data_IF_380338657067
#
_entry.id   IF_380338657067
#
_cell.length_a   1.000
_cell.length_b   1.000
_cell.length_c   1.000
_cell.angle_alpha   90.00
_cell.angle_beta   90.00
_cell.angle_gamma   90.00
#
_symmetry.space_group_name_H-M   'P 1'
#
loop_
_entity.id
_entity.type
_entity.pdbx_description
1 polymer ?
#
# COMPACT_ATOMS: atom_id res chain seq x y z
N UNK A 1 20.18 -23.91 20.92
CA UNK A 1 19.06 -23.37 20.65
C UNK A 1 19.11 -21.60 19.92
N UNK A 2 19.05 -21.07 18.96
CA UNK A 2 18.79 -20.67 18.41
C UNK A 2 17.11 -19.27 18.89
N UNK A 3 17.36 -18.55 19.40
CA UNK A 3 16.03 -18.25 19.37
C UNK A 3 14.82 -18.13 18.52
N UNK A 4 13.68 -18.28 18.46
CA UNK A 4 12.89 -18.07 16.91
C UNK A 4 12.82 -16.67 16.34
N UNK A 5 13.21 -16.99 15.02
CA UNK A 5 13.56 -15.28 14.29
C UNK A 5 11.95 -15.10 13.97
N UNK A 6 11.61 -14.07 14.49
CA UNK A 6 10.15 -13.17 13.99
C UNK A 6 10.07 -12.54 12.88
N UNK A 7 9.13 -12.55 12.24
CA UNK A 7 9.32 -11.59 10.85
C UNK A 7 7.61 -10.74 11.08
N UNK A 8 7.82 -9.78 10.32
CA UNK A 8 6.44 -8.70 10.29
C UNK A 8 6.36 -8.99 8.69
N UNK A 9 5.12 -8.76 8.48
CA UNK A 9 4.14 -8.81 6.80
C UNK A 9 3.41 -8.28 7.11
N UNK A 10 3.45 -7.27 5.39
CA UNK A 10 2.52 -6.44 5.12
C UNK A 10 1.48 -7.30 4.04
N UNK A 11 0.02 -7.17 3.59
CA UNK A 11 -0.46 -7.59 2.56
C UNK A 11 -1.71 -6.46 2.44
N UNK A 12 -1.62 -6.37 1.22
CA UNK A 12 -2.93 -5.53 0.86
C UNK A 12 -3.93 -6.04 0.08
N UNK A 13 -5.19 -5.97 -0.13
CA UNK A 13 -6.43 -6.48 -0.64
C UNK A 13 -7.15 -5.21 -1.49
N UNK A 14 -8.12 -5.25 -2.03
CA UNK A 14 -8.66 -4.60 -2.99
C UNK A 14 -9.77 -3.93 -1.76
N UNK A 15 -10.77 -4.72 -0.99
CA UNK A 15 -11.82 -5.04 0.47
C UNK A 15 -11.67 -5.89 0.68
N UNK A 16 -11.79 -5.42 2.33
CA UNK A 16 -12.20 -7.23 2.83
C UNK A 16 -13.59 -6.26 3.68
N UNK A 17 -14.73 -6.86 3.29
CA UNK A 17 -16.10 -6.27 3.43
C UNK A 17 -17.36 -7.81 3.65
N UNK A 18 -16.36 -8.61 3.20
CA UNK A 18 -17.52 -10.20 3.28
C UNK A 18 -16.86 -10.80 4.60
N UNK A 19 -17.68 -10.98 5.53
CA UNK A 19 -17.93 -11.18 6.85
C UNK A 19 -17.40 -12.97 6.68
N UNK A 20 -18.10 -13.69 6.21
CA UNK A 20 -17.90 -14.86 5.90
C UNK A 20 -16.18 -15.51 5.50
N UNK A 21 -15.57 -14.60 4.61
CA UNK A 21 -14.03 -14.57 4.03
C UNK A 21 -13.22 -13.99 4.84
N UNK A 22 -13.47 -12.98 5.96
CA UNK A 22 -13.00 -12.56 6.95
C UNK A 22 -13.33 -13.72 8.34
N UNK A 23 -13.95 -14.15 8.09
CA UNK A 23 -14.07 -15.56 10.06
C UNK A 23 -12.97 -16.67 8.86
N UNK A 24 -13.09 -16.90 7.94
CA UNK A 24 -11.92 -17.62 7.23
C UNK A 24 -10.56 -17.61 7.55
N UNK A 25 -10.53 -16.13 6.80
CA UNK A 25 -9.04 -15.41 7.34
C UNK A 25 -8.65 -15.27 8.98
N UNK A 26 -9.85 -14.95 9.57
CA UNK A 26 -9.28 -15.26 11.48
C UNK A 26 -8.76 -16.55 11.58
N UNK A 27 -9.70 -17.30 11.17
CA UNK A 27 -9.52 -18.72 11.46
C UNK A 27 -7.78 -19.34 11.09
N UNK A 28 -7.39 -19.06 9.74
CA UNK A 28 -6.57 -19.36 9.40
C UNK A 28 -4.86 -18.37 9.93
N UNK A 29 -4.97 -17.25 10.60
CA UNK A 29 -4.13 -16.33 11.04
C UNK A 29 -4.08 -17.59 12.24
N UNK A 30 -5.18 -17.82 13.30
CA UNK A 30 -5.15 -19.02 14.22
C UNK A 30 -4.47 -20.06 14.49
N UNK A 31 -4.94 -20.75 13.22
CA UNK A 31 -4.32 -22.16 12.69
C UNK A 31 -2.93 -22.04 12.08
N UNK A 32 -2.45 -20.79 11.78
CA UNK A 32 -0.68 -20.65 11.03
C UNK A 32 0.19 -19.70 12.69
N UNK A 33 -0.95 -19.82 13.80
CA UNK A 33 0.67 -19.45 14.92
C UNK A 33 0.77 -17.67 14.82
N UNK A 34 0.18 -16.76 13.62
CA UNK A 34 0.32 -15.67 13.38
C UNK A 34 -0.59 -14.80 14.45
N UNK A 35 -0.34 -13.75 14.49
CA UNK A 35 -0.85 -12.52 15.46
C UNK A 35 -0.70 -11.29 14.29
N UNK A 36 -2.02 -10.44 14.35
CA UNK A 36 -1.50 -9.49 13.34
C UNK A 36 -3.17 -8.59 13.60
N UNK A 37 -3.21 -7.37 13.03
CA UNK A 37 -3.95 -6.16 12.78
C UNK A 37 -4.80 -6.41 11.31
N UNK A 38 -5.74 -6.13 11.47
CA UNK A 38 -6.54 -6.15 9.98
C UNK A 38 -7.04 -4.89 9.97
N UNK A 39 -7.00 -3.93 8.89
CA UNK A 39 -8.29 -3.07 8.76
C UNK A 39 -8.95 -3.70 7.71
N UNK A 40 -10.48 -3.61 8.01
CA UNK A 40 -11.41 -3.91 6.93
C UNK A 40 -11.93 -2.40 5.85
N UNK A 41 -13.28 -3.01 5.18
CA UNK A 41 -13.59 -1.82 4.38
C UNK A 41 -13.00 -1.69 2.88
N UNK A 42 -12.97 -0.50 2.95
CA UNK A 42 -12.28 0.02 1.48
C UNK A 42 -10.56 0.44 1.67
N UNK A 43 -10.00 -0.32 0.62
CA UNK A 43 -8.28 -0.57 0.83
C UNK A 43 -8.39 -1.54 2.28
N UNK A 44 -8.44 -2.87 2.25
CA UNK A 44 -7.61 -3.82 2.81
C UNK A 44 -6.62 -3.83 2.99
N UNK A 45 -6.09 -3.73 4.61
CA UNK A 45 -4.70 -3.44 4.74
C UNK A 45 -4.86 -4.49 6.23
N UNK A 46 -3.93 -5.88 5.84
CA UNK A 46 -3.24 -6.56 6.83
C UNK A 46 -1.73 -6.30 7.27
N UNK A 47 -1.71 -6.40 8.31
CA UNK A 47 -0.05 -6.54 9.05
C UNK A 47 -0.18 -7.41 10.28
N UNK A 48 0.87 -8.35 10.21
CA UNK A 48 1.13 -9.74 10.65
C UNK A 48 2.59 -10.06 11.08
N UNK A 49 2.58 -10.71 12.18
CA UNK A 49 3.92 -11.20 12.63
C UNK A 49 3.80 -12.70 12.79
N UNK A 50 5.05 -13.36 12.97
CA UNK A 50 5.06 -14.70 13.89
C UNK A 50 6.16 -15.23 12.53
N UNK A 51 6.97 -16.36 13.46
CA UNK A 51 7.26 -17.43 12.40
C UNK A 51 8.07 -17.32 10.98
N UNK A 52 8.72 -17.54 10.28
CA UNK A 52 8.99 -17.86 8.94
C UNK A 52 7.89 -18.40 8.62
N UNK A 53 7.77 -19.93 9.29
CA UNK A 53 6.79 -21.33 8.34
C UNK A 53 5.60 -20.77 8.49
N UNK A 54 5.08 -19.90 9.74
CA UNK A 54 3.89 -19.60 9.77
C UNK A 54 3.11 -18.58 9.00
N UNK A 55 4.34 -17.40 9.01
CA UNK A 55 3.89 -16.04 8.14
C UNK A 55 3.65 -17.02 5.93
N UNK A 56 4.50 -17.81 5.98
CA UNK A 56 4.30 -18.46 4.30
C UNK A 56 3.10 -19.38 4.62
N UNK A 57 2.92 -20.02 5.95
CA UNK A 57 1.95 -20.74 5.56
C UNK A 57 0.83 -20.00 5.37
N UNK A 58 0.31 -18.94 6.31
CA UNK A 58 -0.50 -17.96 6.16
C UNK A 58 -1.02 -17.49 5.02
N UNK A 59 -0.24 -16.87 4.50
CA UNK A 59 0.13 -15.95 3.26
C UNK A 59 -0.91 -17.04 2.09
N UNK A 60 -0.02 -18.39 2.23
CA UNK A 60 -1.09 -19.40 1.45
C UNK A 60 -2.76 -19.18 1.26
N UNK A 61 -2.51 -19.77 2.68
CA UNK A 61 -4.06 -19.84 2.76
C UNK A 61 -4.93 -18.79 2.31
N UNK A 62 -4.06 -17.39 2.88
CA UNK A 62 -4.89 -16.08 2.00
C UNK A 62 -5.11 -15.91 1.24
N UNK A 63 -4.58 -16.27 0.07
CA UNK A 63 -3.91 -16.51 -1.15
C UNK A 63 -5.11 -17.21 -1.53
N UNK A 64 -5.67 -18.53 -0.99
CA UNK A 64 -6.70 -19.22 -1.26
C UNK A 64 -8.00 -18.57 -1.16
N UNK A 65 -8.42 -17.73 -0.52
CA UNK A 65 -9.48 -16.88 -0.23
C UNK A 65 -9.84 -16.10 -1.69
N UNK A 66 -9.12 -15.51 -2.52
CA UNK A 66 -8.88 -15.07 -3.74
C UNK A 66 -10.05 -13.75 -3.34
N UNK A 67 -9.41 -13.10 -2.73
CA UNK A 67 -9.45 -11.51 -2.40
C UNK A 67 -8.99 -10.67 -3.80
N UNK A 68 -10.36 -9.82 -4.31
CA UNK A 68 -9.75 -8.99 -5.01
C UNK A 68 -8.16 -8.51 -5.00
N UNK A 69 -7.11 -8.53 -5.66
CA UNK A 69 -6.32 -7.55 -5.37
C UNK A 69 -5.13 -7.88 -4.78
N UNK A 70 -5.00 -9.36 -4.20
CA UNK A 70 -4.37 -9.78 -3.21
C UNK A 70 -3.09 -9.60 -3.41
N UNK A 71 -2.25 -8.76 -3.23
CA UNK A 71 -0.80 -8.25 -2.96
C UNK A 71 0.31 -8.48 -1.51
N UNK A 72 0.98 -9.49 -1.49
CA UNK A 72 1.56 -9.27 0.11
C UNK A 72 3.15 -8.22 -0.69
N UNK A 73 2.71 -7.23 -0.20
CA UNK A 73 3.59 -6.10 -0.12
C UNK A 73 5.13 -5.96 0.37
N UNK A 74 5.71 -7.08 1.21
CA UNK A 74 6.94 -6.37 2.30
C UNK A 74 6.72 -7.50 3.00
N UNK A 75 7.99 -8.10 3.30
CA UNK A 75 8.47 -9.38 4.33
C UNK A 75 9.81 -8.56 5.64
N UNK A 76 10.20 -8.41 6.59
CA UNK A 76 11.12 -8.30 6.82
C UNK A 76 11.43 -8.81 8.51
N UNK A 77 12.67 -9.31 8.31
CA UNK A 77 12.72 -9.50 10.30
C UNK A 77 12.39 -8.80 11.39
N UNK A 78 11.75 -9.45 12.47
CA UNK A 78 11.07 -8.31 12.77
C UNK A 78 11.91 -8.29 14.56
N UNK A 79 12.63 -8.06 14.64
CA UNK A 79 13.23 -7.67 16.63
C UNK A 79 12.12 -7.27 17.28
N UNK A 80 12.14 -8.20 18.22
CA UNK A 80 11.34 -7.69 19.55
C UNK A 80 11.64 -7.10 20.40
N UNK A 81 12.57 -5.91 20.10
CA UNK A 81 13.79 -5.41 21.05
C UNK A 81 12.66 -4.43 22.20
N UNK A 82 11.33 -4.27 22.34
CA UNK A 82 10.85 -3.88 23.40
C UNK A 82 9.73 -4.49 24.00
N UNK A 83 9.77 -6.10 23.70
CA UNK A 83 8.85 -7.12 23.85
C UNK A 83 7.71 -6.77 23.76
N UNK A 84 7.75 -5.65 22.52
CA UNK A 84 6.01 -5.92 21.69
C UNK A 84 6.02 -6.06 20.51
N UNK A 85 4.87 -6.99 20.94
CA UNK A 85 4.32 -7.64 19.47
C UNK A 85 3.35 -7.07 18.82
N UNK A 86 2.63 -7.66 17.41
CA UNK A 86 1.62 -6.81 16.91
C UNK A 86 0.44 -7.88 18.11
N UNK A 87 -0.40 -6.82 18.20
CA UNK A 87 -2.10 -7.09 18.83
C UNK A 87 -1.52 -7.74 20.07
N UNK A 88 -0.48 -7.36 20.92
CA UNK A 88 0.03 -7.75 22.28
C UNK A 88 0.28 -9.37 22.43
N UNK A 89 0.91 -10.25 21.20
CA UNK A 89 1.10 -11.12 20.53
C UNK A 89 -0.23 -12.10 20.81
N UNK A 90 -1.32 -11.48 20.69
CA UNK A 90 -2.27 -12.61 20.71
C UNK A 90 -2.54 -13.37 19.34
N UNK A 91 -2.65 -14.42 19.04
CA UNK A 91 -3.02 -15.00 18.39
C UNK A 91 -4.46 -15.10 17.49
N UNK A 92 -4.22 -14.74 15.93
CA UNK A 92 -5.63 -14.25 15.40
C UNK A 92 -5.21 -13.24 14.89
N UNK A 93 -6.13 -12.22 13.88
CA UNK A 93 -6.45 -11.23 13.98
C UNK A 93 -6.86 -10.29 14.67
N UNK A 94 -6.76 -8.50 14.83
CA UNK A 94 -7.75 -8.05 15.71
C UNK A 94 -8.28 -6.59 14.52
N UNK A 95 -9.10 -6.58 14.52
CA UNK A 95 -10.22 -5.33 13.59
C UNK A 95 -9.44 -3.99 14.25
N UNK A 96 -9.40 -3.36 13.09
CA UNK A 96 -9.21 -1.89 13.18
C UNK A 96 -9.88 -1.09 12.32
N UNK A 97 -10.30 -0.16 12.73
CA UNK A 97 -11.47 0.76 12.76
C UNK A 97 -10.66 1.25 11.36
N UNK A 98 -9.82 2.50 11.27
CA UNK A 98 -9.06 3.17 10.15
C UNK A 98 -7.51 2.85 10.43
N UNK A 99 -6.95 3.63 9.48
CA UNK A 99 -5.54 3.42 9.50
C UNK A 99 -4.41 4.25 9.75
N UNK A 100 -5.27 5.35 10.90
CA UNK A 100 -4.82 5.73 11.87
C UNK A 100 -4.41 5.33 13.20
N UNK A 101 -5.44 4.22 13.49
CA UNK A 101 -5.02 3.35 14.75
C UNK A 101 -4.42 2.20 14.01
N UNK A 102 -4.16 1.87 12.82
CA UNK A 102 -3.15 0.83 12.33
C UNK A 102 -1.77 1.26 12.38
N UNK A 103 -1.41 2.90 12.46
CA UNK A 103 -0.54 3.44 12.41
C UNK A 103 -0.02 3.73 13.91
N UNK A 104 -0.91 3.91 14.75
CA UNK A 104 -0.64 4.20 16.06
C UNK A 104 0.12 2.83 16.71
N UNK A 105 -0.87 1.78 16.46
CA UNK A 105 -0.41 0.46 16.89
C UNK A 105 1.26 0.01 16.48
N UNK A 106 1.24 0.53 14.95
CA UNK A 106 2.81 0.24 14.23
C UNK A 106 3.97 1.24 14.90
N UNK A 107 3.08 2.59 15.06
CA UNK A 107 4.08 3.44 16.27
C UNK A 107 5.04 2.61 17.08
N UNK A 108 3.40 2.37 18.20
CA UNK A 108 3.88 1.78 19.58
C UNK A 108 5.08 0.76 19.44
N UNK A 109 5.19 -0.17 17.99
CA UNK A 109 6.17 -1.11 18.24
C UNK A 109 7.99 -0.69 17.32
N UNK A 110 7.70 0.46 17.02
CA UNK A 110 8.66 1.38 16.16
C UNK A 110 8.49 0.89 14.87
N UNK A 111 7.27 0.44 13.97
CA UNK A 111 7.22 0.01 12.65
C UNK A 111 6.25 0.92 11.79
N UNK A 112 6.26 2.10 12.16
CA UNK A 112 5.47 3.08 11.54
C UNK A 112 6.10 3.54 10.18
N UNK A 113 7.60 4.06 10.43
CA UNK A 113 8.35 4.53 9.15
C UNK A 113 8.34 3.40 7.99
N UNK A 114 9.10 1.79 8.03
CA UNK A 114 8.60 1.26 7.70
C UNK A 114 7.25 0.79 6.82
N UNK A 115 6.28 0.85 7.51
CA UNK A 115 5.31 0.56 6.75
C UNK A 115 4.30 1.91 5.75
N UNK A 116 4.54 3.16 6.28
CA UNK A 116 4.03 4.39 5.62
C UNK A 116 5.24 3.96 4.17
N UNK A 117 6.74 4.12 4.18
CA UNK A 117 7.01 3.79 3.26
C UNK A 117 7.01 2.71 2.59
N UNK A 118 6.48 1.57 2.47
CA UNK A 118 5.47 0.62 2.04
C UNK A 118 4.15 0.56 1.73
N UNK A 119 3.56 1.65 2.23
CA UNK A 119 2.08 1.84 1.73
C UNK A 119 2.38 3.11 0.76
N UNK A 120 3.45 3.93 0.52
CA UNK A 120 3.60 4.75 -0.31
C UNK A 120 3.20 6.45 0.16
N UNK A 121 3.03 6.62 1.94
CA UNK A 121 2.36 7.62 2.67
C UNK A 121 3.86 8.66 3.06
N UNK A 122 4.40 8.68 2.83
CA UNK A 122 5.54 9.25 3.32
C UNK A 122 5.03 10.88 3.04
N UNK A 123 4.96 11.18 3.82
CA UNK A 123 4.86 12.94 4.03
C UNK A 123 5.74 13.68 3.10
N UNK A 124 5.85 14.71 2.54
CA UNK A 124 6.56 15.43 1.98
C UNK A 124 7.05 15.15 0.53
N UNK A 125 6.79 14.26 -0.49
CA UNK A 125 6.56 13.97 -1.57
C UNK A 125 5.11 13.91 -2.09
N UNK A 126 4.29 14.65 -3.34
CA UNK A 126 3.20 14.55 -3.53
C UNK A 126 3.78 13.18 -4.71
N UNK A 127 3.63 12.33 -4.31
CA UNK A 127 3.66 11.48 -5.31
C UNK A 127 2.15 11.08 -5.61
N UNK A 128 2.23 12.00 -6.59
CA UNK A 128 0.45 12.04 -7.11
C UNK A 128 -0.12 10.56 -6.83
N UNK A 129 -1.63 10.94 -5.99
CA UNK A 129 -2.65 10.25 -6.07
C UNK A 129 -2.19 9.09 -6.93
N UNK A 130 -1.96 7.81 -6.67
CA UNK A 130 -2.24 6.49 -6.99
C UNK A 130 -4.20 5.90 -7.15
N UNK A 131 -4.54 7.22 -8.01
CA UNK A 131 -5.90 7.11 -8.05
C UNK A 131 -6.21 5.72 -8.64
N UNK A 132 -6.65 4.24 -7.83
CA UNK A 132 -6.71 3.18 -8.77
C UNK A 132 -8.73 3.31 -9.17
N UNK A 133 -8.96 4.26 -9.99
CA UNK A 133 -9.94 4.61 -10.50
C UNK A 133 -9.87 4.00 -11.99
N UNK A 134 -10.40 2.67 -12.15
CA UNK A 134 -11.27 1.74 -12.99
C UNK A 134 -12.40 1.94 -13.73
N UNK A 135 -12.41 2.17 -14.88
CA UNK A 135 -13.73 2.76 -15.10
C UNK A 135 -14.26 1.30 -16.03
N UNK A 136 -15.05 1.13 -15.84
CA UNK A 136 -16.26 -0.28 -15.69
C UNK A 136 -16.55 -1.10 -17.18
N UNK A 137 -15.80 -0.59 -18.36
CA UNK A 137 -16.41 -0.65 -19.75
C UNK A 137 -14.77 -0.77 -20.45
N UNK A 138 -14.73 -2.47 -20.27
CA UNK A 138 -13.51 -2.66 -22.20
C UNK A 138 -12.21 -2.34 -21.62
N UNK A 139 -11.32 -3.47 -21.91
CA UNK A 139 -9.96 -3.71 -22.47
C UNK A 139 -8.97 -2.71 -22.71
N UNK A 140 -8.79 -1.13 -22.08
CA UNK A 140 -8.12 -0.42 -22.84
C UNK A 140 -7.08 0.32 -21.34
N UNK A 141 -5.61 -0.11 -20.99
CA UNK A 141 -5.34 0.79 -19.86
C UNK A 141 -4.81 1.79 -20.74
N UNK A 142 -5.78 2.91 -20.08
CA UNK A 142 -5.34 4.48 -20.39
C UNK A 142 -5.19 5.15 -18.96
N UNK A 143 -3.84 5.60 -19.19
CA UNK A 143 -2.48 6.31 -18.03
C UNK A 143 -3.55 7.99 -18.43
N UNK A 144 -4.03 8.00 -17.74
CA UNK A 144 -4.39 9.84 -17.24
C UNK A 144 -3.88 9.95 -15.87
N UNK A 145 -2.49 11.28 -16.54
CA UNK A 145 -1.88 11.83 -15.50
C UNK A 145 -2.44 13.42 -15.12
N UNK A 146 -2.70 13.63 -14.74
CA UNK A 146 -3.50 15.10 -14.08
C UNK A 146 -2.50 15.53 -13.06
N UNK A 147 -1.44 16.45 -13.64
CA UNK A 147 -0.63 17.41 -12.93
C UNK A 147 -1.22 18.56 -12.36
N UNK A 148 -1.20 18.54 -10.94
CA UNK A 148 -2.01 19.86 -10.21
C UNK A 148 -0.47 20.45 -9.62
N UNK A 149 0.35 21.93 -9.85
CA UNK A 149 1.17 22.36 -9.37
C UNK A 149 0.05 23.27 -8.37
N UNK A 150 0.44 23.22 -7.37
CA UNK A 150 0.49 24.45 -5.92
C UNK A 150 1.25 25.15 -6.39
N UNK A 151 0.97 26.10 -7.00
CA UNK A 151 1.62 27.75 -7.11
C UNK A 151 2.00 27.92 -5.65
N UNK A 152 3.27 27.92 -4.77
CA UNK A 152 3.56 28.57 -3.38
C UNK A 152 4.29 29.43 -3.72
N UNK A 153 3.82 30.62 -4.23
CA UNK A 153 4.95 31.86 -4.27
C UNK A 153 4.33 32.51 -3.34
N UNK A 154 5.44 32.97 -1.72
CA UNK A 154 5.34 33.95 -0.87
C UNK A 154 6.18 35.23 -1.10
N UNK A 155 5.74 35.89 -1.51
CA UNK A 155 6.36 36.98 -2.61
C UNK A 155 5.20 38.66 -3.18
N UNK A 156 5.42 39.39 -2.17
CA UNK A 156 4.75 40.55 -1.90
C UNK A 156 4.71 41.45 -3.25
N UNK A 157 3.09 42.28 -3.35
CA UNK A 157 2.73 43.18 -4.04
C UNK A 157 2.38 43.54 -5.65
N UNK A 158 1.35 43.57 -5.52
CA UNK A 158 0.80 44.40 -7.11
C UNK A 158 0.55 43.74 -8.69
N UNK A 159 -0.96 43.10 -8.35
CA UNK A 159 -1.10 43.42 -10.10
C UNK A 159 -1.51 41.94 -10.73
N UNK A 160 -2.96 41.82 -10.80
CA UNK A 160 -3.86 41.02 -11.31
C UNK A 160 -3.31 40.99 -13.08
N UNK A 161 -2.84 39.67 -13.76
CA UNK A 161 -4.32 39.49 -14.66
C UNK A 161 -4.22 37.79 -14.92
N UNK A 162 -5.79 37.72 -16.06
CA UNK A 162 -5.95 36.74 -15.50
C UNK A 162 -5.58 35.24 -15.83
N UNK A 163 -5.51 34.63 -15.41
CA UNK A 163 -5.19 32.57 -15.42
C UNK A 163 -5.87 31.95 -16.44
N UNK A 164 -5.00 31.87 -16.98
CA UNK A 164 -4.99 31.08 -18.71
C UNK A 164 -4.37 29.29 -18.10
N UNK A 165 -5.49 28.84 -17.83
CA UNK A 165 -5.32 27.29 -17.48
C UNK A 165 -4.51 26.28 -18.55
N UNK A 166 -3.09 26.17 -18.49
CA UNK A 166 -2.81 26.06 -19.69
C UNK A 166 -2.84 24.06 -19.49
N UNK A 167 -3.52 23.54 -20.12
CA UNK A 167 -4.01 22.07 -20.42
C UNK A 167 -2.77 21.67 -21.41
N UNK A 168 -1.75 20.76 -20.78
CA UNK A 168 -0.96 20.13 -21.38
C UNK A 168 -0.93 18.58 -21.53
N UNK A 169 -1.66 18.29 -22.63
CA UNK A 169 -1.97 16.77 -23.15
C UNK A 169 -0.59 16.36 -23.49
N UNK A 170 0.03 15.50 -22.50
CA UNK A 170 0.64 14.35 -22.98
C UNK A 170 0.45 12.73 -23.53
N UNK A 171 0.60 12.47 -24.72
CA UNK A 171 0.27 11.15 -25.24
C UNK A 171 1.64 10.31 -25.24
N UNK A 172 2.13 9.46 -24.13
CA UNK A 172 2.75 8.14 -24.23
C UNK A 172 2.01 6.90 -24.47
N UNK A 173 2.50 6.39 -25.77
CA UNK A 173 3.03 5.64 -26.59
C UNK A 173 3.59 4.71 -25.74
N UNK A 174 3.08 3.46 -25.08
CA UNK A 174 4.19 2.80 -24.90
C UNK A 174 3.67 0.82 -25.31
N UNK A 175 4.64 0.46 -26.65
CA UNK A 175 4.65 0.03 -27.46
C UNK A 175 5.22 -1.31 -26.25
N UNK A 176 4.53 -2.02 -26.17
CA UNK A 176 4.83 -3.71 -24.97
C UNK A 176 6.18 -3.86 -26.13
N UNK A 177 7.20 -4.49 -25.52
CA UNK A 177 8.13 -5.43 -25.89
C UNK A 177 8.61 -6.30 -25.18
N UNK A 178 8.07 -7.55 -25.29
CA UNK A 178 8.61 -8.12 -23.57
C UNK A 178 10.59 -8.76 -23.79
N UNK A 179 11.00 -7.73 -22.64
CA UNK A 179 12.34 -8.68 -22.11
C UNK A 179 12.50 -7.65 -20.75
N UNK A 180 13.39 -8.11 -19.84
CA UNK A 180 13.02 -7.61 -18.52
C UNK A 180 14.41 -6.82 -18.02
N UNK A 181 14.91 -5.32 -18.83
CA UNK A 181 15.26 -4.40 -19.06
C UNK A 181 14.50 -2.85 -18.94
N UNK A 182 15.25 -2.52 -17.63
CA UNK A 182 14.41 -1.03 -17.53
C UNK A 182 14.91 0.08 -18.46
N UNK A 183 13.75 0.42 -19.48
CA UNK A 183 14.10 1.74 -20.56
C UNK A 183 13.68 3.22 -19.88
N UNK A 184 14.48 3.60 -19.71
CA UNK A 184 14.77 5.19 -19.20
C UNK A 184 13.88 6.05 -20.42
N UNK A 185 12.83 6.22 -20.03
CA UNK A 185 12.25 7.29 -20.61
C UNK A 185 12.45 8.45 -21.28
N UNK A 186 13.29 8.55 -22.03
CA UNK A 186 13.27 10.34 -22.58
C UNK A 186 12.06 10.49 -22.94
N UNK A 187 12.08 12.19 -22.38
CA UNK A 187 11.01 13.24 -22.41
C UNK A 187 11.61 13.83 -23.45
N UNK A 188 10.44 13.48 -24.56
CA UNK A 188 10.38 14.69 -25.80
C UNK A 188 9.50 15.80 -25.31
N UNK A 189 9.98 17.37 -24.99
CA UNK A 189 9.20 18.20 -24.91
C UNK A 189 8.74 18.62 -26.43
N UNK A 190 7.20 18.73 -26.39
CA UNK A 190 6.55 19.31 -28.25
C UNK A 190 6.20 20.44 -27.51
N UNK A 191 6.81 21.55 -27.33
CA UNK A 191 5.99 22.93 -27.82
C UNK A 191 6.53 22.94 -29.40
N UNK A 192 4.08 23.29 -29.00
CA UNK A 192 3.58 23.58 -30.31
C UNK A 192 3.94 24.94 -30.41
N UNK A 193 4.22 26.05 -31.80
CA UNK A 193 4.05 27.18 -31.82
C UNK A 193 2.40 27.21 -32.43
#
# INVERSE_FOLDING_TARGET
MSPPQLFISIARMHHISNPSKFRRLKRFAMQSNVSGIVKTGKLGVLVFDGEKESVKTFLEHARGLRYLDFHHVDTKPFTNDRGRRIADAKLGLSEVEDMNAMVSILDSIGEKDWFRSQMKMTKGIIISVISWQWSSYEDCFVRRIAIWQDGTAAGSAHGLPEGHAATVHFLLSFQWIGSTDLVLAQVRDVTRN
#
